data_IF_385558310897
#
_entry.id   IF_385558310897
#
_cell.length_a   1.000
_cell.length_b   1.000
_cell.length_c   1.000
_cell.angle_alpha   90.00
_cell.angle_beta   90.00
_cell.angle_gamma   90.00
#
_symmetry.space_group_name_H-M   'P 1'
#
loop_
_entity.id
_entity.type
_entity.pdbx_description
1 polymer ?
#
# COMPACT_ATOMS: atom_id res chain seq x y z
N UNK A 1 8.10 12.00 -24.21
CA UNK A 1 8.70 11.30 -23.32
C UNK A 1 8.38 10.16 -23.18
N UNK A 2 9.18 9.10 -23.34
CA UNK A 2 8.29 7.72 -22.41
C UNK A 2 8.62 7.83 -20.49
N UNK A 3 7.87 7.64 -20.17
CA UNK A 3 7.26 7.82 -19.09
C UNK A 3 8.39 6.95 -17.68
N UNK A 4 9.29 6.33 -18.19
CA UNK A 4 10.37 6.17 -17.62
C UNK A 4 11.43 7.36 -16.30
N UNK A 5 11.30 8.27 -16.67
CA UNK A 5 11.82 9.70 -16.57
C UNK A 5 10.99 10.61 -15.39
N UNK A 6 10.28 10.28 -14.85
CA UNK A 6 9.27 10.81 -13.92
C UNK A 6 10.18 10.96 -12.56
N UNK A 7 10.45 11.26 -11.46
CA UNK A 7 11.18 10.90 -9.92
C UNK A 7 10.12 10.35 -9.22
N UNK A 8 8.89 10.89 -9.42
CA UNK A 8 7.40 9.70 -9.19
C UNK A 8 7.14 8.37 -9.63
N UNK A 9 7.92 7.35 -10.50
CA UNK A 9 7.98 6.47 -11.24
C UNK A 9 8.91 5.72 -10.68
N UNK A 10 8.60 4.40 -9.55
CA UNK A 10 9.91 3.98 -9.00
C UNK A 10 9.84 2.35 -9.36
N UNK A 11 10.47 1.83 -10.42
CA UNK A 11 10.96 1.30 -10.89
C UNK A 11 11.08 -0.15 -9.96
N UNK A 12 10.25 -1.74 -10.13
CA UNK A 12 11.03 -2.52 -8.76
C UNK A 12 12.25 -2.79 -9.04
N UNK A 13 13.09 -2.64 -7.72
CA UNK A 13 14.37 -2.89 -6.85
C UNK A 13 14.65 -1.24 -7.19
N UNK A 14 14.65 -0.21 -7.80
CA UNK A 14 15.14 1.03 -7.71
C UNK A 14 14.64 1.91 -6.35
N UNK A 15 14.45 1.15 -5.30
CA UNK A 15 14.38 1.53 -3.86
C UNK A 15 14.46 0.72 -2.93
N UNK A 16 15.02 -0.83 -3.24
CA UNK A 16 15.82 -1.46 -2.28
C UNK A 16 16.70 -1.01 -1.74
N UNK A 17 16.85 -1.28 -0.28
CA UNK A 17 17.43 -0.98 0.78
C UNK A 17 17.29 -1.21 1.92
N UNK A 18 17.91 -1.75 3.29
CA UNK A 18 17.83 -2.42 4.33
C UNK A 18 17.16 -3.93 4.36
N UNK A 19 17.11 -4.57 3.30
CA UNK A 19 16.88 -5.98 3.50
C UNK A 19 14.83 -5.77 2.89
N UNK A 20 14.54 -5.05 2.37
CA UNK A 20 13.42 -4.27 1.89
C UNK A 20 13.15 -3.95 0.26
N UNK A 21 12.36 -4.70 -0.23
CA UNK A 21 12.30 -4.77 -1.62
C UNK A 21 11.50 -3.05 -2.08
N UNK A 22 11.07 -2.62 -1.63
CA UNK A 22 10.80 -1.37 -1.61
C UNK A 22 10.57 -0.45 -0.33
N UNK A 23 11.30 0.91 -0.40
CA UNK A 23 11.25 1.88 0.76
C UNK A 23 10.91 3.48 0.41
N UNK A 24 9.90 3.46 0.45
CA UNK A 24 9.52 5.08 0.58
C UNK A 24 9.43 5.81 2.02
N UNK A 25 10.12 6.49 2.00
CA UNK A 25 9.59 7.03 3.41
C UNK A 25 10.21 8.93 3.24
N UNK A 26 10.50 9.44 4.08
CA UNK A 26 10.94 11.07 4.13
C UNK A 26 12.08 11.22 3.59
N UNK A 27 13.12 10.08 3.21
CA UNK A 27 13.92 10.12 3.02
C UNK A 27 14.15 10.40 1.33
N UNK A 28 12.76 10.34 0.31
CA UNK A 28 12.60 10.48 -1.15
C UNK A 28 12.39 11.83 -1.05
N UNK A 29 13.40 12.91 -1.91
CA UNK A 29 13.09 14.64 -2.23
C UNK A 29 11.64 14.41 -2.66
N UNK A 30 11.42 15.51 -1.35
CA UNK A 30 9.80 16.01 -1.76
C UNK A 30 8.56 15.22 -1.28
N UNK A 31 8.86 14.08 -0.37
CA UNK A 31 7.75 13.29 0.01
C UNK A 31 7.84 13.28 1.32
N UNK A 32 6.68 13.42 2.20
CA UNK A 32 7.08 13.63 3.59
C UNK A 32 5.84 12.96 4.38
N UNK A 33 4.52 12.82 3.83
CA UNK A 33 3.52 11.99 4.92
C UNK A 33 2.90 10.48 5.14
N UNK A 34 3.51 9.77 3.64
CA UNK A 34 3.28 8.52 3.73
C UNK A 34 4.47 7.56 3.54
N UNK A 35 4.54 6.47 3.65
CA UNK A 35 5.46 5.79 3.47
C UNK A 35 5.04 4.37 3.63
N UNK A 36 5.91 3.15 2.79
CA UNK A 36 5.81 2.11 2.36
C UNK A 36 6.71 0.88 2.29
N UNK A 37 6.84 0.38 3.26
CA UNK A 37 7.70 -1.10 3.18
C UNK A 37 7.41 -2.23 2.62
N UNK A 38 8.29 -2.59 1.58
CA UNK A 38 7.56 -4.48 0.84
C UNK A 38 9.02 -4.89 1.79
N UNK A 39 8.88 -6.06 2.61
CA UNK A 39 9.65 -6.50 3.27
C UNK A 39 9.56 -8.24 3.07
N UNK A 40 10.76 -8.72 2.38
CA UNK A 40 10.70 -10.13 1.83
C UNK A 40 10.94 -11.00 3.39
N UNK A 41 10.32 -11.98 3.86
CA UNK A 41 10.78 -12.44 5.58
C UNK A 41 10.69 -14.17 4.90
N UNK A 42 11.75 -14.74 4.85
CA UNK A 42 12.02 -16.30 5.16
C UNK A 42 11.66 -16.88 6.87
N UNK A 43 11.61 -18.07 6.58
CA UNK A 43 10.72 -18.25 8.07
C UNK A 43 12.26 -18.04 9.12
N UNK A 44 11.21 -17.37 9.91
CA UNK A 44 12.34 -16.66 11.52
C UNK A 44 13.37 -15.49 11.19
N UNK A 45 13.14 -15.22 9.90
CA UNK A 45 13.84 -13.90 9.84
C UNK A 45 13.16 -12.42 10.28
N UNK A 46 13.71 -11.53 10.86
CA UNK A 46 13.33 -10.38 11.55
C UNK A 46 13.50 -9.15 10.89
N UNK A 47 12.73 -8.06 11.05
CA UNK A 47 12.47 -6.71 10.19
C UNK A 47 12.12 -6.04 11.24
N UNK A 48 12.22 -5.12 11.53
CA UNK A 48 11.97 -3.93 12.41
C UNK A 48 12.17 -2.39 11.88
N UNK A 49 11.30 -1.53 12.46
CA UNK A 49 11.03 -0.04 12.62
C UNK A 49 10.84 0.31 13.70
N UNK A 50 11.16 1.53 13.55
CA UNK A 50 10.62 2.55 14.98
C UNK A 50 11.08 4.05 14.69
N UNK A 51 9.44 4.53 14.40
CA UNK A 51 9.94 6.49 14.22
C UNK A 51 8.58 6.94 15.02
N UNK A 52 9.22 7.96 15.60
CA UNK A 52 7.94 8.51 16.51
C UNK A 52 6.84 8.87 16.50
N UNK A 53 6.72 9.32 15.38
CA UNK A 53 5.67 10.10 14.86
C UNK A 53 4.83 9.26 13.50
N UNK A 54 5.19 8.05 13.40
CA UNK A 54 4.77 7.19 12.23
C UNK A 54 3.80 6.35 13.05
N UNK A 55 2.37 5.90 12.45
CA UNK A 55 2.28 4.74 12.42
C UNK A 55 2.02 3.66 11.40
N UNK A 56 1.52 2.52 11.45
CA UNK A 56 1.84 1.48 10.32
C UNK A 56 0.47 0.68 10.51
N UNK A 57 -0.09 0.05 8.52
CA UNK A 57 -0.63 -0.83 8.53
C UNK A 57 0.00 -2.07 8.28
N UNK A 58 0.07 -2.76 8.75
CA UNK A 58 1.03 -4.55 7.93
C UNK A 58 -0.13 -5.73 6.78
N UNK A 59 0.21 -5.59 5.53
CA UNK A 59 -0.81 -6.33 4.74
C UNK A 59 -0.03 -7.22 4.38
N UNK A 60 -0.21 -8.49 4.57
CA UNK A 60 0.54 -9.55 3.80
C UNK A 60 0.11 -9.69 2.41
N UNK A 61 1.24 -9.44 1.73
CA UNK A 61 1.16 -9.69 -0.09
C UNK A 61 1.12 -11.68 -0.13
N UNK A 62 2.04 -11.93 0.10
CA UNK A 62 2.06 -13.72 0.54
C UNK A 62 2.84 -13.96 1.39
N UNK A 63 2.37 -14.95 1.75
CA UNK A 63 2.66 -15.74 3.10
C UNK A 63 2.26 -15.09 4.43
N UNK A 64 3.08 -15.71 5.39
CA UNK A 64 3.08 -15.48 6.67
C UNK A 64 3.53 -14.76 7.80
N UNK A 65 3.26 -13.42 8.87
CA UNK A 65 3.82 -13.06 9.79
C UNK A 65 3.55 -12.99 11.25
N UNK A 66 4.28 -13.31 12.19
CA UNK A 66 4.23 -12.73 13.78
C UNK A 66 4.62 -11.36 13.66
N UNK A 67 3.50 -10.81 13.84
CA UNK A 67 3.83 -8.85 14.28
C UNK A 67 3.93 -8.71 15.78
N UNK A 68 4.87 -7.90 16.07
CA UNK A 68 5.45 -8.07 17.34
C UNK A 68 5.15 -6.40 17.16
N UNK A 69 4.18 -5.98 18.46
CA UNK A 69 4.60 -4.31 18.48
C UNK A 69 4.48 -3.35 19.87
N UNK A 70 5.25 -2.85 20.03
CA UNK A 70 5.68 -2.24 21.26
C UNK A 70 5.08 -0.91 21.54
N UNK A 71 4.27 -0.24 22.29
CA UNK A 71 3.77 0.93 21.96
C UNK A 71 3.89 2.30 22.83
N UNK A 72 4.00 3.34 22.69
CA UNK A 72 4.72 4.18 23.43
C UNK A 72 4.33 3.78 25.07
N UNK A 73 3.57 3.44 25.70
CA UNK A 73 3.54 2.91 26.90
C UNK A 73 4.52 1.80 27.43
N UNK A 74 4.91 1.34 26.25
CA UNK A 74 6.23 0.34 26.74
C UNK A 74 5.48 -1.25 27.05
N UNK A 75 3.91 -1.44 26.40
CA UNK A 75 3.09 -2.33 26.12
C UNK A 75 3.37 -3.24 24.62
N UNK A 76 3.70 -4.60 25.05
CA UNK A 76 3.98 -5.39 23.98
C UNK A 76 2.60 -6.11 23.62
N UNK A 77 2.40 -5.92 22.08
CA UNK A 77 0.92 -6.90 21.49
C UNK A 77 2.15 -7.67 20.58
N UNK A 78 0.93 -8.77 20.60
CA UNK A 78 1.55 -9.55 19.18
C UNK A 78 0.17 -10.39 18.56
N UNK A 79 0.01 -10.58 17.46
CA UNK A 79 -0.72 -10.84 16.61
C UNK A 79 -0.05 -11.88 15.27
N UNK A 80 -0.51 -12.93 14.60
CA UNK A 80 0.09 -13.22 14.04
C UNK A 80 -0.90 -13.09 12.64
N UNK A 81 -0.47 -12.93 11.58
CA UNK A 81 -1.06 -12.88 10.71
C UNK A 81 -0.59 -14.11 9.44
N UNK A 82 -2.33 -14.41 9.27
CA UNK A 82 -2.29 -15.91 7.96
C UNK A 82 -1.86 -15.81 6.95
N UNK A 83 -2.39 -14.53 6.61
CA UNK A 83 -2.06 -14.11 5.36
C UNK A 83 -2.36 -14.78 3.95
N UNK A 84 -1.96 -14.91 2.90
CA UNK A 84 -2.26 -15.34 1.85
C UNK A 84 -1.87 -16.05 1.16
N UNK A 85 -1.51 -16.90 0.12
CA UNK A 85 -0.91 -16.71 -1.21
C UNK A 85 -0.29 -16.06 -2.21
N UNK A 86 -1.67 -15.40 -2.42
CA UNK A 86 -1.13 -13.70 -3.06
C UNK A 86 -2.33 -12.75 -3.03
N UNK A 87 -2.23 -12.07 -3.51
CA UNK A 87 -2.81 -10.60 -3.34
C UNK A 87 -4.33 -10.88 -4.28
N UNK A 88 -4.40 -11.72 -5.30
CA UNK A 88 -5.25 -12.37 -5.90
C UNK A 88 -5.68 -13.13 -5.50
N UNK A 89 -5.46 -14.09 -4.57
CA UNK A 89 -6.00 -15.40 -3.37
C UNK A 89 -7.88 -14.86 -2.29
N UNK A 90 -6.97 -13.56 -2.44
CA UNK A 90 -8.89 -12.98 -1.51
C UNK A 90 -8.40 -12.21 -0.63
N UNK A 91 -9.24 -11.82 0.22
CA UNK A 91 -8.56 -10.79 1.20
C UNK A 91 -7.57 -11.40 2.95
N UNK A 92 -7.00 -10.53 3.04
CA UNK A 92 -6.14 -11.05 4.13
C UNK A 92 -6.26 -10.12 5.10
N UNK A 93 -6.06 -10.62 6.33
CA UNK A 93 -5.61 -10.22 8.01
C UNK A 93 -4.61 -9.14 7.92
N UNK A 94 -5.14 -8.27 8.44
CA UNK A 94 -3.67 -6.96 8.55
C UNK A 94 -3.54 -6.45 10.09
N UNK A 95 -2.50 -5.62 10.42
CA UNK A 95 -2.61 -5.35 11.91
C UNK A 95 -2.31 -3.92 11.54
N UNK A 96 -2.63 -3.31 12.48
CA UNK A 96 -2.48 -1.63 12.72
C UNK A 96 -1.64 -1.61 13.90
N UNK A 97 -0.92 -0.91 14.19
CA UNK A 97 0.39 -0.22 14.86
C UNK A 97 -0.01 1.25 15.11
N UNK A 98 -0.43 1.71 15.93
CA UNK A 98 -0.04 3.11 16.69
C UNK A 98 1.05 3.57 16.59
N UNK A 99 0.85 5.23 16.24
CA UNK A 99 2.25 6.27 16.31
C UNK A 99 3.05 6.24 16.96
N UNK A 100 4.60 6.11 16.90
CA UNK A 100 5.58 5.30 17.47
C UNK A 100 5.60 4.75 18.54
N UNK A 101 5.24 3.34 17.93
CA UNK A 101 5.33 1.61 17.94
C UNK A 101 6.54 1.43 17.99
N UNK A 102 7.42 0.70 18.28
CA UNK A 102 8.28 -0.18 17.67
C UNK A 102 7.38 -1.45 17.06
N UNK A 103 7.95 -1.61 15.62
CA UNK A 103 6.87 -2.85 14.69
C UNK A 103 7.85 -3.95 14.56
N UNK A 104 8.21 -5.34 14.80
CA UNK A 104 8.79 -6.12 14.39
C UNK A 104 7.88 -7.34 13.51
N UNK A 105 8.36 -7.71 12.59
CA UNK A 105 8.04 -8.79 11.73
C UNK A 105 8.84 -10.21 11.82
N UNK A 106 8.47 -10.85 11.98
CA UNK A 106 8.99 -11.97 11.67
C UNK A 106 8.17 -13.23 10.92
N UNK A 107 9.15 -13.72 9.76
CA UNK A 107 8.17 -14.48 9.13
C UNK A 107 7.49 -15.75 9.13
N UNK A 108 6.85 -16.03 9.11
CA UNK A 108 6.38 -17.38 9.76
C UNK A 108 6.24 -18.57 8.49
N UNK A 109 6.21 -18.77 7.05
CA UNK A 109 6.09 -19.40 6.69
C UNK A 109 7.61 -19.50 5.76
N UNK A 110 7.49 -20.33 4.69
CA UNK A 110 9.01 -20.69 3.94
C UNK A 110 9.62 -19.37 3.27
N UNK A 111 8.27 -18.46 2.71
CA UNK A 111 8.39 -17.05 2.12
C UNK A 111 7.49 -16.30 1.84
N UNK A 112 7.87 -15.17 2.42
CA UNK A 112 6.76 -14.30 2.97
C UNK A 112 6.90 -12.92 2.22
N UNK A 113 5.89 -11.88 2.18
CA UNK A 113 5.98 -10.65 1.27
C UNK A 113 5.14 -9.65 2.21
N UNK A 114 5.86 -8.85 3.51
CA UNK A 114 4.48 -8.09 4.06
C UNK A 114 5.12 -6.39 3.31
N UNK A 115 4.09 -6.03 3.18
CA UNK A 115 3.87 -4.28 3.07
C UNK A 115 3.33 -4.19 4.52
N UNK A 116 4.05 -2.33 4.92
CA UNK A 116 4.30 -2.30 5.82
C UNK A 116 3.72 -0.62 5.40
N UNK A 117 2.44 -0.28 5.04
CA UNK A 117 1.89 0.89 5.22
C UNK A 117 2.22 2.38 5.99
N UNK A 118 2.77 2.94 5.68
CA UNK A 118 3.05 3.93 6.86
C UNK A 118 2.22 5.33 6.78
N UNK A 119 2.04 6.20 7.92
CA UNK A 119 1.39 7.43 7.58
C UNK A 119 2.24 8.24 8.83
N UNK A 120 2.60 9.77 8.42
CA UNK A 120 2.96 10.51 9.55
C UNK A 120 1.98 11.20 10.64
N UNK A 121 1.75 11.16 11.27
CA UNK A 121 0.46 11.57 12.80
C UNK A 121 1.44 12.77 12.76
N UNK A 122 0.62 14.02 12.85
CA UNK A 122 0.58 15.02 13.58
C UNK A 122 0.18 15.96 14.41
N UNK A 123 -0.84 14.45 15.04
CA UNK A 123 -1.87 14.82 16.04
C UNK A 123 -1.54 13.63 16.83
N UNK A 124 -1.61 12.91 17.14
CA UNK A 124 -1.62 11.60 17.92
C UNK A 124 -3.07 11.46 18.71
N UNK A 125 -4.12 10.67 18.32
CA UNK A 125 -5.27 10.25 19.20
C UNK A 125 -5.32 9.22 19.91
N UNK A 126 -6.21 8.74 20.19
CA UNK A 126 -6.44 7.44 21.21
C UNK A 126 -6.05 5.98 20.56
N UNK A 127 -5.38 5.81 19.48
CA UNK A 127 -5.78 5.10 18.39
C UNK A 127 -4.72 3.76 19.12
N UNK A 128 -5.01 2.37 19.43
CA UNK A 128 -4.78 1.54 19.17
C UNK A 128 -4.41 0.39 18.76
N UNK A 129 -3.55 -0.52 19.16
CA UNK A 129 -2.99 -2.02 18.58
C UNK A 129 -3.91 -2.70 17.68
N UNK A 130 -4.32 -2.95 16.50
CA UNK A 130 -5.64 -3.83 16.58
C UNK A 130 -5.30 -4.59 15.25
N UNK A 131 -5.39 -6.05 15.46
CA UNK A 131 -5.65 -7.08 14.99
C UNK A 131 -6.79 -7.39 13.87
N UNK A 132 -7.27 -7.09 12.01
CA UNK A 132 -8.50 -7.18 11.39
C UNK A 132 -8.51 -8.46 10.72
N UNK A 133 -9.05 -9.42 11.16
CA UNK A 133 -9.36 -10.96 10.33
C UNK A 133 -9.67 -10.27 8.99
N UNK A 134 -9.51 -11.71 7.90
CA UNK A 134 -9.96 -11.40 7.09
C UNK A 134 -11.31 -11.36 6.46
N UNK A 135 -11.99 -11.98 7.45
CA UNK A 135 -13.51 -12.11 6.92
C UNK A 135 -14.06 -10.65 7.76
N UNK A 136 -13.56 -10.26 8.42
CA UNK A 136 -14.03 -8.18 8.89
C UNK A 136 -13.05 -7.52 8.05
N UNK A 137 -13.12 -7.52 7.10
CA UNK A 137 -12.35 -6.65 5.91
C UNK A 137 -13.32 -6.58 5.28
N UNK A 138 -14.34 -5.43 4.93
CA UNK A 138 -15.40 -5.28 3.98
C UNK A 138 -15.04 -5.11 2.14
N UNK A 139 -15.78 -5.66 1.86
CA UNK A 139 -15.37 -5.71 0.22
C UNK A 139 -16.64 -5.23 -0.76
N UNK A 140 -16.27 -4.21 -1.38
CA UNK A 140 -16.93 -3.15 -2.14
C UNK A 140 -17.10 -3.28 -3.44
N UNK A 141 -17.83 -3.94 -4.42
CA UNK A 141 -17.90 -4.00 -5.62
C UNK A 141 -18.27 -2.33 -5.87
N UNK A 142 -17.09 -1.71 -6.87
CA UNK A 142 -17.19 -0.23 -7.55
C UNK A 142 -17.16 -0.15 -8.53
N UNK A 143 -18.22 0.79 -9.28
CA UNK A 143 -17.86 1.32 -10.31
C UNK A 143 -18.63 0.60 -11.31
N UNK A 144 -18.93 0.65 -12.70
CA UNK A 144 -20.00 -0.10 -13.65
C UNK A 144 -19.27 -0.61 -14.99
N UNK A 145 -19.54 -1.28 -15.87
CA UNK A 145 -18.54 -1.77 -16.85
C UNK A 145 -16.86 -1.68 -17.36
N UNK A 146 -16.50 -0.60 -17.71
CA UNK A 146 -14.87 -0.45 -17.66
C UNK A 146 -14.33 -0.08 -16.55
N UNK A 147 -15.39 0.43 -16.02
CA UNK A 147 -14.96 0.96 -14.39
C UNK A 147 -14.71 0.31 -13.43
N UNK A 148 -15.59 -1.18 -13.42
CA UNK A 148 -15.88 -2.13 -12.11
C UNK A 148 -14.49 -2.61 -11.72
N UNK A 149 -14.48 -2.71 -10.14
CA UNK A 149 -13.32 -2.89 -9.27
C UNK A 149 -13.81 -3.62 -8.59
N UNK A 150 -12.84 -4.37 -7.52
CA UNK A 150 -13.26 -5.02 -5.99
C UNK A 150 -11.90 -3.77 -5.11
N UNK A 151 -13.17 -3.17 -4.51
CA UNK A 151 -12.26 -2.49 -3.04
C UNK A 151 -12.13 -3.19 -1.90
N UNK A 152 -10.97 -3.99 -0.87
CA UNK A 152 -11.15 -4.39 0.09
C UNK A 152 -10.87 -3.33 1.27
N UNK A 153 -11.18 -2.43 1.90
CA UNK A 153 -11.46 -1.68 2.30
C UNK A 153 -11.18 -1.74 4.15
N UNK A 154 -9.44 -2.31 4.40
CA UNK A 154 -8.91 -2.70 5.61
C UNK A 154 -8.72 -1.54 6.23
N UNK A 155 -8.18 -0.51 5.92
CA UNK A 155 -8.08 0.91 6.90
C UNK A 155 -8.39 2.00 6.31
N UNK A 156 -9.67 1.82 6.09
CA UNK A 156 -10.72 2.87 6.85
C UNK A 156 -11.22 3.59 7.29
N UNK A 157 -11.99 4.84 7.76
CA UNK A 157 -12.20 5.28 8.74
C UNK A 157 -13.32 4.57 9.35
N UNK A 158 -14.69 4.35 8.49
CA UNK A 158 -15.52 3.28 8.95
C UNK A 158 -14.74 1.66 9.63
N UNK A 159 -14.12 1.57 9.31
CA UNK A 159 -13.16 -0.14 9.80
C UNK A 159 -11.85 0.28 10.51
N UNK A 160 -10.95 0.75 10.72
CA UNK A 160 -10.17 1.40 11.66
C UNK A 160 -9.92 2.81 11.78
N UNK A 161 -9.86 2.78 12.97
CA UNK A 161 -9.92 4.30 13.90
C UNK A 161 -8.06 4.35 14.10
N UNK A 162 -7.45 5.02 12.62
CA UNK A 162 -6.46 5.25 12.34
C UNK A 162 -6.08 7.12 12.61
N UNK A 163 -4.97 7.29 13.22
CA UNK A 163 -4.75 8.82 13.21
C UNK A 163 -4.87 9.67 12.05
N UNK A 164 -3.90 9.03 10.66
CA UNK A 164 -3.75 9.56 9.51
C UNK A 164 -3.63 8.56 8.54
N UNK A 165 -3.84 7.35 8.47
CA UNK A 165 -3.13 6.58 7.55
C UNK A 165 -4.71 6.08 6.73
N UNK A 166 -5.18 6.50 5.37
CA UNK A 166 -5.99 5.49 4.73
C UNK A 166 -5.41 4.30 3.52
N UNK A 167 -5.73 2.74 3.96
CA UNK A 167 -5.02 2.31 2.53
C UNK A 167 -5.76 1.01 2.84
N UNK A 168 -6.12 0.47 1.43
CA UNK A 168 -6.88 -0.66 0.64
C UNK A 168 -6.16 -1.15 -0.20
N UNK A 169 -6.97 -2.42 -0.38
CA UNK A 169 -6.37 -3.28 -2.01
C UNK A 169 -7.32 -2.83 -3.00
N UNK A 170 -7.01 -2.56 -3.85
CA UNK A 170 -8.14 -2.11 -5.22
C UNK A 170 -7.53 -3.72 -6.23
N UNK A 171 -8.89 -4.47 -6.93
CA UNK A 171 -8.42 -5.67 -7.71
C UNK A 171 -9.19 -4.82 -9.06
N UNK A 172 -8.46 -4.57 -10.09
CA UNK A 172 -8.79 -4.07 -11.43
C UNK A 172 -8.54 -4.99 -12.07
N UNK A 173 -10.00 -5.52 -12.78
CA UNK A 173 -9.90 -6.53 -13.97
C UNK A 173 -9.06 -5.85 -15.07
N UNK A 174 -8.79 -6.98 -16.03
CA UNK A 174 -7.88 -6.47 -17.04
C UNK A 174 -8.71 -5.73 -18.38
N UNK A 175 -8.43 -4.89 -18.86
CA UNK A 175 -8.93 -4.05 -19.45
C UNK A 175 -9.75 -3.05 -19.05
N UNK A 176 -10.30 -2.82 -17.69
CA UNK A 176 -10.69 -1.77 -16.74
C UNK A 176 -10.44 -1.04 -16.32
N UNK A 177 -10.82 0.33 -15.88
CA UNK A 177 -10.11 1.37 -15.46
C UNK A 177 -10.14 1.10 -14.41
N UNK A 178 -9.33 1.86 -13.24
CA UNK A 178 -9.31 1.62 -12.16
C UNK A 178 -9.62 3.53 -11.26
N UNK A 179 -9.56 3.79 -9.87
CA UNK A 179 -9.58 5.57 -9.65
C UNK A 179 -10.29 6.32 -11.03
N UNK A 180 -11.89 5.76 -11.44
CA UNK A 180 -11.82 6.88 -12.34
C UNK A 180 -13.79 6.84 -11.84
N UNK A 181 -14.19 8.41 -12.25
CA UNK A 181 -13.60 9.22 -13.15
C UNK A 181 -12.20 9.80 -12.00
N UNK A 182 -11.40 10.64 -12.85
CA UNK A 182 -10.52 10.90 -12.32
C UNK A 182 -10.58 11.88 -11.02
N UNK A 183 -10.02 11.81 -10.10
CA UNK A 183 -9.92 12.96 -9.21
C UNK A 183 -9.07 13.68 -8.46
N UNK A 184 -8.79 14.60 -7.41
CA UNK A 184 -7.53 15.30 -6.91
C UNK A 184 -7.71 14.88 -5.41
N UNK A 185 -6.05 15.33 -4.87
CA UNK A 185 -6.33 15.37 -3.74
C UNK A 185 -5.33 17.10 -3.21
N UNK A 186 -5.86 17.64 -4.13
CA UNK A 186 -4.50 18.79 -3.57
C UNK A 186 -4.76 19.54 -2.61
N UNK A 187 -5.50 19.78 -2.14
CA UNK A 187 -6.30 20.69 -0.94
C UNK A 187 -7.46 20.43 -0.01
N UNK A 188 -7.41 20.68 1.57
CA UNK A 188 -7.90 20.47 2.30
C UNK A 188 -9.44 21.38 1.97
N UNK A 189 -10.21 20.41 1.62
CA UNK A 189 -11.78 21.42 1.74
C UNK A 189 -12.85 20.45 2.47
N UNK A 190 -13.43 20.97 3.79
CA UNK A 190 -14.37 19.98 4.08
C UNK A 190 -15.61 19.25 3.59
N UNK A 191 -15.57 18.41 3.85
CA UNK A 191 -16.87 17.86 2.93
C UNK A 191 -16.54 17.23 1.33
N UNK A 192 -15.90 18.08 0.67
CA UNK A 192 -14.86 17.85 -0.50
C UNK A 192 -13.84 17.06 -1.23
N UNK A 193 -12.90 17.91 -0.47
CA UNK A 193 -11.22 17.21 -0.76
C UNK A 193 -10.38 17.39 0.57
N UNK A 194 -9.91 16.04 0.71
CA UNK A 194 -8.84 16.06 1.76
C UNK A 194 -7.38 15.95 0.84
N UNK A 195 -6.65 16.90 1.39
CA UNK A 195 -4.87 17.03 0.72
C UNK A 195 -4.44 15.55 1.37
N UNK A 196 -3.88 15.26 0.42
CA UNK A 196 -3.14 13.50 0.72
C UNK A 196 -1.75 13.66 -0.10
N UNK A 197 -1.13 12.82 0.11
CA UNK A 197 0.09 12.69 -0.78
C UNK A 197 -0.50 10.87 -0.66
N UNK A 198 -0.33 10.00 -1.88
CA UNK A 198 -1.06 8.79 -2.13
C UNK A 198 0.38 7.64 -2.80
N UNK A 199 0.58 6.58 -2.51
CA UNK A 199 1.99 5.55 -2.92
C UNK A 199 0.64 4.58 -3.62
N UNK A 200 0.74 4.15 -5.03
CA UNK A 200 0.56 3.24 -5.50
C UNK A 200 1.20 1.74 -5.69
N UNK A 201 1.28 0.92 -5.17
CA UNK A 201 2.15 -0.24 -5.09
C UNK A 201 0.99 -1.25 -5.87
N UNK A 202 1.98 -2.17 -6.96
CA UNK A 202 1.51 -2.54 -8.25
C UNK A 202 1.86 -4.16 -7.89
N UNK A 203 0.65 -4.90 -8.39
CA UNK A 203 0.40 -6.12 -8.60
C UNK A 203 -0.27 -6.61 -9.74
N UNK A 204 0.65 -7.23 -10.39
CA UNK A 204 -0.24 -7.39 -11.97
C UNK A 204 -0.27 -9.13 -12.42
N UNK A 205 -1.02 -9.69 -12.95
CA UNK A 205 -1.01 -10.92 -13.15
C UNK A 205 -2.17 -11.29 -14.52
N UNK A 206 -1.44 -12.02 -15.13
CA UNK A 206 -2.02 -12.38 -16.90
C UNK A 206 -4.02 -12.66 -15.85
N UNK A 207 -4.60 -12.66 -16.55
CA UNK A 207 -5.94 -13.16 -16.37
C UNK A 207 -5.98 -14.52 -16.58
N UNK A 208 -6.94 -15.53 -15.77
CA UNK A 208 -6.61 -16.62 -15.95
C UNK A 208 -7.65 -17.13 -17.50
N UNK A 209 -7.17 -18.11 -18.10
CA UNK A 209 -7.70 -18.21 -19.55
C UNK A 209 -6.85 -17.32 -20.26
N UNK A 210 -6.12 -16.32 -20.50
CA UNK A 210 -5.73 -15.32 -21.58
C UNK A 210 -5.01 -16.49 -22.34
N UNK A 211 -5.12 -16.42 -23.33
CA UNK A 211 -4.02 -17.00 -24.36
C UNK A 211 -2.71 -16.96 -23.95
N UNK A 212 -1.64 -17.77 -24.24
CA UNK A 212 -0.27 -17.96 -23.69
C UNK A 212 0.17 -16.60 -25.02
N UNK A 213 0.38 -15.91 -24.64
CA UNK A 213 0.98 -14.52 -26.22
C UNK A 213 2.94 -15.42 -26.51
N UNK A 214 2.95 -15.64 -27.52
CA UNK A 214 4.00 -16.17 -28.02
C UNK A 214 4.97 -15.23 -27.96
N UNK A 215 5.93 -15.37 -26.51
CA UNK A 215 6.83 -15.23 -26.11
C UNK A 215 6.62 -14.73 -24.20
N UNK A 216 5.56 -14.84 -23.98
CA UNK A 216 5.38 -14.70 -22.66
C UNK A 216 5.02 -13.63 -21.99
N UNK A 217 4.65 -12.36 -22.94
CA UNK A 217 4.66 -10.52 -22.42
C UNK A 217 3.86 -10.56 -20.95
N UNK A 218 4.86 -9.89 -20.30
CA UNK A 218 4.85 -9.63 -18.78
C UNK A 218 3.58 -9.18 -18.91
N UNK A 219 2.35 -9.18 -18.15
CA UNK A 219 1.28 -8.25 -17.98
C UNK A 219 1.50 -6.92 -17.47
N UNK A 220 1.28 -6.05 -17.91
CA UNK A 220 1.38 -4.94 -17.60
C UNK A 220 0.14 -3.58 -17.06
N UNK A 221 -0.28 -2.82 -16.10
CA UNK A 221 -1.05 -1.73 -16.14
C UNK A 221 -0.51 -0.57 -16.56
N UNK A 222 -1.11 0.67 -16.55
CA UNK A 222 -0.85 2.20 -16.82
C UNK A 222 -1.55 3.13 -15.59
N UNK A 223 -0.38 3.45 -15.43
CA UNK A 223 -1.26 4.64 -14.33
C UNK A 223 -0.35 5.90 -14.85
N UNK A 224 -1.59 7.29 -14.64
CA UNK A 224 -1.76 8.50 -15.38
C UNK A 224 -2.06 9.14 -14.13
N UNK A 225 -1.01 10.54 -13.88
CA UNK A 225 -1.32 11.50 -12.87
C UNK A 225 -1.13 12.51 -13.66
N UNK A 226 -2.24 13.66 -13.55
CA UNK A 226 -1.86 15.15 -14.29
C UNK A 226 -2.96 16.02 -13.12
N UNK A 227 -1.74 17.20 -12.67
CA UNK A 227 -2.42 18.20 -12.38
C UNK A 227 -2.92 19.21 -12.93
N UNK A 228 -3.06 20.46 -12.11
CA UNK A 228 -3.57 21.54 -12.60
C UNK A 228 -2.84 22.39 -13.06
N UNK A 229 -3.63 23.91 -13.85
CA UNK A 229 -2.04 25.07 -13.78
C UNK A 229 -1.82 25.26 -12.87
N UNK A 230 -1.79 25.84 -11.28
CA UNK A 230 -1.52 25.72 -10.25
C UNK A 230 -0.19 24.87 -9.64
N UNK A 231 -0.45 23.53 -9.59
CA UNK A 231 -0.16 22.69 -9.15
C UNK A 231 0.11 21.35 -10.61
N UNK A 232 1.32 22.07 -11.43
CA UNK A 232 1.60 20.92 -12.25
C UNK A 232 2.54 20.04 -11.74
N UNK A 233 1.66 18.21 -12.33
CA UNK A 233 2.29 17.18 -12.44
C UNK A 233 1.51 16.50 -13.86
N UNK A 234 3.02 15.48 -14.61
CA UNK A 234 2.55 15.02 -15.56
C UNK A 234 3.04 13.98 -15.39
N UNK A 235 2.38 12.70 -14.58
CA UNK A 235 2.58 11.14 -14.81
C UNK A 235 2.32 9.98 -15.95
N UNK A 236 2.96 9.70 -16.87
CA UNK A 236 2.33 8.53 -17.35
C UNK A 236 3.43 7.48 -17.96
N UNK A 237 2.64 6.49 -16.60
CA UNK A 237 3.64 5.05 -16.79
C UNK A 237 3.15 3.83 -16.80
N UNK A 238 3.86 2.76 -17.68
CA UNK A 238 3.61 1.41 -17.15
C UNK A 238 4.35 0.66 -16.16
N UNK A 239 2.93 0.02 -15.43
CA UNK A 239 4.03 -0.48 -14.23
C UNK A 239 3.50 -1.82 -14.23
N UNK A 240 4.46 -2.80 -13.88
CA UNK A 240 4.65 -3.96 -13.48
C UNK A 240 4.32 -4.43 -12.12
N UNK A 241 4.53 -5.33 -11.81
CA UNK A 241 4.66 -6.14 -10.17
C UNK A 241 5.74 -5.76 -9.31
N UNK A 242 5.58 -5.31 -8.40
CA UNK A 242 6.94 -4.32 -7.92
C UNK A 242 7.23 -2.90 -7.99
N UNK A 243 6.34 -2.59 -8.87
CA UNK A 243 6.65 -0.94 -9.50
C UNK A 243 5.35 -0.55 -8.60
N UNK A 244 6.08 0.90 -8.37
CA UNK A 244 5.49 2.07 -7.08
C UNK A 244 5.37 3.36 -7.51
N UNK A 245 4.09 4.41 -7.73
CA UNK A 245 4.28 5.73 -8.20
C UNK A 245 3.20 6.26 -7.38
N UNK A 246 4.26 7.27 -7.33
CA UNK A 246 4.21 8.19 -5.81
C UNK A 246 3.16 9.25 -6.26
N UNK A 247 2.34 9.50 -5.83
CA UNK A 247 0.84 10.84 -6.23
C UNK A 247 1.42 12.04 -5.00
N UNK A 248 2.31 13.08 -5.16
CA UNK A 248 2.12 14.40 -4.30
C UNK A 248 1.28 15.19 -4.43
N UNK A 249 0.25 15.02 -5.28
CA UNK A 249 -0.53 15.71 -6.24
C UNK A 249 -0.93 15.66 -7.52
N UNK A 250 -2.46 16.00 -7.64
CA UNK A 250 -3.19 15.70 -8.88
C UNK A 250 -4.14 14.67 -8.49
#
# INVERSE_FOLDING_TARGET
MTGTDSPWVLPMGSVRRRGSDVVVDDSVPGWQHTGLYVVPLASGQTWSTEHADWEYVVVPLTGSALVTCVDVAGTEHEATLIGRSSVFAGRTDVVYAPAGSRLTLTGSGAESRIAVCAARVRRRGATKFRYIAADEVPVELRGAGTCSREVRNFAVPDVLDADAIIACEVLTPAGNWSSYPPHKHDEEREGLETELEEIYYFEVQQAEGAPAGNGGADPVGYQRVYGTAERPIDVFAEVRSGDVVLVPHG
#
